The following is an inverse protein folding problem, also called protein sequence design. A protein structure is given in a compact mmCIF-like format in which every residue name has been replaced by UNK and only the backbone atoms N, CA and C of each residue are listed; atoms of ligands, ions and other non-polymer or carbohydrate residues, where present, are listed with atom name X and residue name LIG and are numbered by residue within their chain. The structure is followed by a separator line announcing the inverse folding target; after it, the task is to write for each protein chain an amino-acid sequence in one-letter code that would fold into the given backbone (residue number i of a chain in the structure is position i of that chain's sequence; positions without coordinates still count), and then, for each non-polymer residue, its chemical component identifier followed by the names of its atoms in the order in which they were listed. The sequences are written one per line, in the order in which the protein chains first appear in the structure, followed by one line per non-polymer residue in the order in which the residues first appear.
data_IF_723124056827
#
_entry.id   IF_723124056827
#
_cell.length_a   1.000
_cell.length_b   1.000
_cell.length_c   1.000
_cell.angle_alpha   90.00
_cell.angle_beta   90.00
_cell.angle_gamma   90.00
#
_symmetry.space_group_name_H-M   'P 1'
#
loop_
_entity.id
_entity.type
_entity.pdbx_description
1 polymer ?
#
# COMPACT_ATOMS: atom_id res chain seq x y z
N UNK A 1 53.95 5.96 -29.45
CA UNK A 1 54.40 6.24 -30.74
C UNK A 1 53.31 7.45 -30.77
N UNK A 2 53.34 8.86 -30.38
CA UNK A 2 54.08 9.47 -29.05
C UNK A 2 53.50 10.46 -28.86
N UNK A 3 53.67 11.23 -27.52
CA UNK A 3 53.28 12.99 -26.91
C UNK A 3 54.18 13.36 -27.62
N UNK A 4 54.06 14.73 -27.49
CA UNK A 4 55.28 16.16 -27.88
C UNK A 4 54.20 17.18 -27.10
N UNK A 5 54.20 17.09 -25.33
CA UNK A 5 54.91 17.82 -24.36
C UNK A 5 55.11 19.26 -24.28
N UNK A 6 54.61 20.45 -23.35
CA UNK A 6 54.84 21.48 -23.25
C UNK A 6 53.56 21.64 -22.33
N UNK A 7 53.99 22.53 -20.66
CA UNK A 7 54.99 22.88 -19.83
C UNK A 7 55.27 24.70 -20.16
N UNK A 8 55.05 25.43 -19.26
CA UNK A 8 56.21 26.16 -18.19
C UNK A 8 54.83 27.61 -17.97
N UNK A 9 54.90 27.30 -16.42
CA UNK A 9 55.38 27.07 -15.18
C UNK A 9 54.56 27.50 -13.87
N UNK A 10 55.00 27.47 -12.66
CA UNK A 10 55.00 27.80 -11.22
C UNK A 10 54.30 28.93 -11.48
N UNK A 11 54.48 29.72 -9.58
CA UNK A 11 54.70 29.72 -8.56
C UNK A 11 53.96 30.27 -7.24
N UNK A 12 52.75 29.52 -6.95
CA UNK A 12 52.87 29.55 -5.03
C UNK A 12 53.19 30.00 -4.24
N UNK A 13 52.72 29.42 -2.84
CA UNK A 13 52.82 30.66 -1.56
C UNK A 13 50.99 31.23 -1.34
N UNK A 14 50.38 31.04 -0.43
CA UNK A 14 49.96 30.27 0.71
C UNK A 14 50.24 31.14 1.89
N UNK A 15 49.29 30.95 2.74
CA UNK A 15 49.22 31.07 4.14
C UNK A 15 47.81 30.33 4.72
N UNK A 16 48.02 30.35 6.17
CA UNK A 16 47.28 29.67 6.98
C UNK A 16 45.90 29.56 7.61
N UNK A 17 44.86 28.46 7.66
CA UNK A 17 44.23 28.59 8.71
C UNK A 17 42.58 28.99 9.52
N UNK A 18 41.62 28.88 9.46
CA UNK A 18 40.78 28.22 10.23
C UNK A 18 39.36 27.71 9.47
N UNK A 19 39.40 25.97 10.16
CA UNK A 19 39.03 25.91 11.35
C UNK A 19 37.29 26.48 11.57
N UNK A 20 36.31 25.58 11.02
CA UNK A 20 34.94 25.41 11.32
C UNK A 20 34.46 24.30 10.66
N UNK A 21 34.12 23.42 11.96
CA UNK A 21 33.28 21.81 11.64
C UNK A 21 32.03 22.00 12.04
N UNK A 22 31.42 22.13 10.89
CA UNK A 22 29.67 21.60 11.37
C UNK A 22 29.22 20.60 10.14
N UNK A 23 27.97 20.11 10.21
CA UNK A 23 27.59 19.04 11.37
C UNK A 23 26.22 17.98 10.65
N UNK A 24 26.79 17.65 9.53
CA UNK A 24 25.76 16.55 8.83
C UNK A 24 25.68 15.09 9.05
N UNK A 25 25.83 14.86 10.03
CA UNK A 25 25.21 13.45 10.57
C UNK A 25 23.85 12.75 9.87
N UNK A 26 24.03 11.97 9.00
CA UNK A 26 22.46 11.06 8.70
C UNK A 26 22.92 9.98 9.58
N UNK A 27 22.04 9.78 10.55
CA UNK A 27 21.77 9.21 11.29
C UNK A 27 21.62 7.78 10.83
N UNK A 28 22.86 6.82 11.03
CA UNK A 28 22.47 4.93 11.02
C UNK A 28 21.48 4.83 11.95
N UNK A 29 20.35 3.34 11.78
CA UNK A 29 19.52 3.09 12.46
C UNK A 29 19.82 1.58 12.75
N UNK A 30 20.71 1.81 13.43
CA UNK A 30 21.60 0.32 14.01
C UNK A 30 20.39 -0.44 15.02
N UNK A 31 19.86 -1.34 14.78
CA UNK A 31 19.30 -1.99 15.91
C UNK A 31 19.76 -2.97 17.08
N UNK A 32 19.59 -2.07 18.48
CA UNK A 32 20.06 -2.52 19.13
C UNK A 32 20.17 -3.99 19.81
N UNK A 33 21.25 -4.52 20.42
CA UNK A 33 21.53 -5.95 20.96
C UNK A 33 20.48 -5.34 22.38
N UNK A 34 19.93 -6.76 22.57
CA UNK A 34 19.26 -7.35 23.77
C UNK A 34 19.16 -8.37 23.92
N UNK A 35 20.88 -8.97 23.95
CA UNK A 35 21.25 -10.23 24.58
C UNK A 35 20.39 -10.70 26.37
N UNK A 36 19.05 -11.13 25.91
CA UNK A 36 18.42 -11.63 27.03
C UNK A 36 18.82 -13.42 27.41
N UNK A 37 19.89 -13.75 28.32
CA UNK A 37 19.45 -14.95 28.69
C UNK A 37 18.15 -15.73 29.22
N UNK A 38 17.63 -17.33 28.77
CA UNK A 38 16.52 -17.50 29.18
C UNK A 38 17.30 -19.30 28.91
N UNK A 39 17.29 -19.95 30.12
CA UNK A 39 17.47 -21.32 29.87
C UNK A 39 16.57 -22.30 29.29
N UNK A 40 17.41 -23.34 29.29
CA UNK A 40 16.75 -24.54 27.95
C UNK A 40 16.19 -25.58 29.29
N UNK A 41 14.92 -26.20 29.88
CA UNK A 41 15.06 -27.35 30.44
C UNK A 41 13.26 -27.92 29.53
N UNK A 42 13.79 -29.32 29.56
CA UNK A 42 12.70 -29.56 28.22
C UNK A 42 11.37 -30.86 28.82
N UNK A 43 11.19 -30.39 27.54
CA UNK A 43 9.88 -31.86 27.44
C UNK A 43 8.54 -31.42 27.99
N UNK A 44 7.51 -32.14 27.26
CA UNK A 44 5.94 -33.10 27.62
C UNK A 44 5.56 -33.10 26.06
N UNK A 45 4.87 -34.04 25.96
CA UNK A 45 4.29 -35.19 25.15
C UNK A 45 3.28 -34.41 23.97
N UNK A 46 3.28 -34.78 22.80
CA UNK A 46 1.88 -34.90 21.92
C UNK A 46 0.55 -35.70 22.69
N UNK A 47 -0.47 -35.35 22.87
CA UNK A 47 -1.79 -36.10 22.78
C UNK A 47 -2.83 -35.53 21.73
N UNK A 48 -4.03 -36.26 21.72
CA UNK A 48 -4.93 -35.58 20.45
C UNK A 48 -5.95 -35.44 21.07
N UNK A 49 -6.53 -33.89 20.84
CA UNK A 49 -7.48 -32.99 21.57
C UNK A 49 -8.50 -33.18 20.54
N UNK A 50 -10.01 -33.11 20.60
CA UNK A 50 -10.65 -33.01 19.36
C UNK A 50 -11.02 -31.82 19.41
N UNK A 51 -11.52 -31.26 18.33
CA UNK A 51 -12.37 -29.69 17.78
C UNK A 51 -13.58 -29.81 18.92
N UNK A 52 -13.57 -28.66 19.31
CA UNK A 52 -15.09 -27.61 19.81
C UNK A 52 -15.15 -26.23 19.07
N UNK A 53 -15.79 -26.43 18.32
CA UNK A 53 -16.48 -25.23 17.48
C UNK A 53 -17.36 -24.31 18.76
N UNK A 54 -17.01 -22.99 19.24
CA UNK A 54 -18.30 -22.39 19.83
C UNK A 54 -17.93 -20.62 18.81
N UNK A 55 -19.29 -20.94 18.08
CA UNK A 55 -19.47 -19.75 17.03
C UNK A 55 -19.93 -18.26 17.66
N UNK A 56 -19.33 -17.66 18.23
CA UNK A 56 -19.80 -16.33 18.01
C UNK A 56 -19.66 -15.35 16.67
N UNK A 57 -21.82 -15.31 16.72
CA UNK A 57 -21.90 -14.24 15.59
C UNK A 57 -21.96 -12.65 16.11
N UNK A 58 -21.26 -11.94 15.05
CA UNK A 58 -21.18 -10.39 15.79
C UNK A 58 -22.78 -10.00 15.02
N UNK A 59 -22.98 -8.98 15.49
CA UNK A 59 -24.62 -8.71 15.37
C UNK A 59 -24.29 -7.20 14.37
N UNK A 60 -24.76 -7.23 13.37
CA UNK A 60 -24.82 -6.42 11.91
C UNK A 60 -25.46 -4.67 12.60
N UNK A 61 -25.17 -3.86 12.69
CA UNK A 61 -25.69 -2.58 13.33
C UNK A 61 -26.13 -2.15 12.00
N UNK A 62 -27.88 -1.97 12.05
CA UNK A 62 -28.50 -1.20 11.34
C UNK A 62 -28.36 0.47 11.58
N UNK A 63 -27.94 1.10 10.38
CA UNK A 63 -28.31 2.71 10.35
C UNK A 63 -29.28 2.89 9.56
N UNK A 64 -30.33 3.91 10.89
CA UNK A 64 -31.36 3.86 10.58
C UNK A 64 -31.52 5.58 10.35
N UNK A 65 -31.63 6.06 8.81
CA UNK A 65 -32.04 7.23 8.55
C UNK A 65 -33.28 7.99 8.82
N UNK A 66 -33.30 8.92 9.37
CA UNK A 66 -34.83 9.55 9.32
C UNK A 66 -34.86 10.27 8.20
N UNK A 67 -36.32 10.03 7.69
CA UNK A 67 -36.26 10.66 6.06
C UNK A 67 -37.23 12.21 6.70
N UNK A 68 -37.28 13.65 6.86
CA UNK A 68 -37.67 14.48 7.42
C UNK A 68 -38.91 14.58 6.15
N UNK A 69 -40.39 14.84 6.69
CA UNK A 69 -41.26 15.09 5.66
C UNK A 69 -41.31 16.43 5.38
N UNK A 70 -41.17 17.11 4.64
CA UNK A 70 -41.56 18.26 4.04
C UNK A 70 -42.46 18.44 2.87
N UNK A 71 -43.98 18.37 2.90
CA UNK A 71 -44.75 17.92 1.18
C UNK A 71 -44.97 19.37 0.50
N UNK A 72 -45.08 18.80 -0.69
CA UNK A 72 -45.79 20.16 -1.79
C UNK A 72 -46.95 18.98 -2.16
N UNK A 73 -48.19 19.39 -2.66
CA UNK A 73 -49.24 18.80 -3.63
C UNK A 73 -49.12 19.21 -4.99
N UNK A 74 -49.03 18.39 -5.97
CA UNK A 74 -49.60 18.85 -7.15
C UNK A 74 -50.53 17.46 -7.88
N UNK A 75 -50.75 17.43 -9.28
CA UNK A 75 -52.11 16.94 -9.49
C UNK A 75 -52.06 15.60 -10.50
N UNK A 76 -52.18 14.48 -10.27
CA UNK A 76 -53.27 13.76 -11.50
C UNK A 76 -52.70 13.10 -12.30
N UNK A 77 -52.78 11.99 -12.35
CA UNK A 77 -52.86 11.31 -13.94
C UNK A 77 -53.15 9.44 -13.41
N UNK A 78 -53.56 8.96 -14.01
CA UNK A 78 -54.26 7.64 -14.40
C UNK A 78 -53.17 6.71 -14.96
N UNK A 79 -53.19 5.45 -14.55
CA UNK A 79 -54.21 4.51 -13.62
C UNK A 79 -53.89 3.16 -13.01
N UNK A 80 -55.02 2.44 -12.21
CA UNK A 80 -54.42 1.62 -11.34
C UNK A 80 -55.27 0.22 -12.31
N UNK A 81 -54.74 -0.72 -12.05
CA UNK A 81 -55.50 -2.10 -12.55
C UNK A 81 -55.45 -3.13 -11.26
N UNK A 82 -56.28 -3.91 -11.60
CA UNK A 82 -55.91 -4.71 -10.07
C UNK A 82 -55.78 -6.11 -10.23
N UNK A 83 -55.25 -6.99 -9.41
CA UNK A 83 -54.84 -8.59 -9.40
C UNK A 83 -56.07 -9.14 -8.83
N UNK A 84 -56.41 -10.22 -9.21
CA UNK A 84 -57.20 -11.36 -8.77
C UNK A 84 -56.72 -12.43 -9.43
N UNK A 85 -56.16 -13.73 -8.71
CA UNK A 85 -55.74 -14.63 -9.09
C UNK A 85 -56.73 -15.84 -10.18
N UNK A 86 -56.50 -16.48 -10.47
CA UNK A 86 -57.08 -17.53 -11.93
C UNK A 86 -56.55 -18.51 -11.76
N UNK A 87 -56.72 -19.77 -11.12
CA UNK A 87 -56.24 -21.12 -11.73
C UNK A 87 -56.68 -21.74 -13.05
N UNK A 88 -56.19 -22.00 -13.84
CA UNK A 88 -56.05 -22.40 -14.92
C UNK A 88 -54.63 -23.76 -15.61
N UNK A 89 -54.99 -24.70 -15.85
CA UNK A 89 -53.80 -25.53 -16.62
C UNK A 89 -54.88 -26.08 -17.76
N UNK A 90 -53.99 -25.79 -19.38
CA UNK A 90 -54.38 -26.21 -20.39
C UNK A 90 -53.17 -26.80 -21.23
N UNK A 91 -53.03 -27.65 -21.89
CA UNK A 91 -51.66 -28.45 -22.44
C UNK A 91 -51.58 -28.14 -24.03
N UNK A 92 -50.23 -28.30 -23.72
CA UNK A 92 -49.41 -28.43 -24.65
C UNK A 92 -49.68 -27.57 -26.28
N UNK A 93 -48.53 -26.88 -26.65
CA UNK A 93 -48.00 -26.13 -27.91
C UNK A 93 -46.34 -26.65 -27.43
N UNK A 94 -45.34 -27.22 -28.42
CA UNK A 94 -44.13 -27.56 -28.46
C UNK A 94 -44.19 -26.26 -29.38
N UNK A 95 -42.65 -25.56 -29.07
CA UNK A 95 -41.91 -24.91 -29.93
C UNK A 95 -40.17 -24.85 -28.81
N UNK A 96 -39.70 -24.72 -29.78
CA UNK A 96 -38.27 -24.71 -29.24
C UNK A 96 -37.30 -24.11 -28.62
N UNK A 97 -36.21 -23.97 -27.83
CA UNK A 97 -35.05 -23.02 -27.63
C UNK A 97 -34.96 -22.19 -26.52
N UNK A 98 -34.68 -22.55 -25.72
CA UNK A 98 -34.02 -21.67 -24.21
C UNK A 98 -32.92 -22.40 -23.23
N UNK A 99 -31.56 -22.90 -23.80
CA UNK A 99 -31.06 -23.36 -22.56
C UNK A 99 -30.22 -22.11 -21.96
N UNK A 100 -29.92 -22.39 -20.39
CA UNK A 100 -30.13 -21.58 -19.70
C UNK A 100 -28.42 -20.87 -19.53
N UNK A 101 -28.80 -18.85 -19.48
CA UNK A 101 -27.96 -17.90 -19.69
C UNK A 101 -26.45 -18.84 -18.73
N UNK A 102 -25.90 -19.52 -19.26
CA UNK A 102 -24.41 -19.60 -18.41
C UNK A 102 -23.65 -18.24 -19.04
N UNK A 103 -23.67 -17.22 -18.56
CA UNK A 103 -22.65 -15.83 -18.51
C UNK A 103 -21.36 -16.48 -18.99
N UNK A 104 -20.93 -17.13 -20.20
CA UNK A 104 -19.48 -16.96 -20.58
C UNK A 104 -19.10 -15.42 -20.13
N UNK A 105 -17.77 -15.28 -19.33
CA UNK A 105 -16.92 -14.52 -19.83
C UNK A 105 -16.36 -14.17 -20.87
N UNK A 106 -16.53 -13.48 -21.61
CA UNK A 106 -16.29 -13.72 -23.24
C UNK A 106 -14.67 -12.88 -22.89
N UNK A 107 -13.95 -13.80 -22.86
CA UNK A 107 -12.26 -13.73 -22.97
C UNK A 107 -12.21 -13.36 -24.37
N UNK A 108 -11.63 -12.09 -24.52
CA UNK A 108 -11.18 -11.80 -26.00
C UNK A 108 -9.95 -12.93 -25.93
N UNK A 109 -9.89 -13.19 -27.13
CA UNK A 109 -8.54 -14.17 -27.08
C UNK A 109 -7.24 -12.85 -27.01
N UNK A 110 -6.16 -13.60 -26.54
CA UNK A 110 -5.00 -12.94 -26.57
C UNK A 110 -4.64 -12.96 -28.05
N UNK A 111 -4.59 -12.07 -28.45
CA UNK A 111 -4.22 -11.85 -29.89
C UNK A 111 -2.77 -12.31 -29.84
N UNK A 112 -2.35 -13.11 -30.50
CA UNK A 112 -1.04 -14.38 -30.61
C UNK A 112 0.63 -13.43 -31.48
N UNK A 113 0.88 -12.74 -30.33
CA UNK A 113 1.82 -12.49 -30.03
C UNK A 113 2.67 -12.87 -29.23
N UNK A 114 3.55 -12.81 -29.11
CA UNK A 114 4.54 -13.60 -27.82
C UNK A 114 4.18 -12.95 -26.19
N UNK A 115 3.24 -13.69 -25.20
CA UNK A 115 2.73 -13.28 -24.07
C UNK A 115 3.63 -12.05 -23.60
N UNK A 116 3.35 -10.86 -23.01
CA UNK A 116 4.31 -10.29 -22.63
C UNK A 116 4.80 -10.31 -21.04
N UNK A 117 6.32 -10.08 -21.20
CA UNK A 117 7.33 -10.05 -20.10
C UNK A 117 6.71 -9.45 -18.86
N UNK A 118 6.85 -10.41 -18.10
CA UNK A 118 6.79 -9.48 -16.56
C UNK A 118 8.47 -9.68 -16.01
N UNK A 119 8.57 -9.38 -15.52
CA UNK A 119 9.84 -8.88 -14.70
C UNK A 119 9.37 -8.51 -13.02
N UNK A 120 9.42 -9.55 -12.09
CA UNK A 120 9.09 -10.27 -11.38
C UNK A 120 10.63 -9.71 -10.39
N UNK A 121 10.21 -8.68 -9.21
CA UNK A 121 11.08 -8.01 -8.43
C UNK A 121 11.43 -8.40 -7.00
N UNK A 122 12.21 -9.06 -6.08
CA UNK A 122 12.41 -9.15 -4.41
C UNK A 122 13.48 -8.52 -4.06
N UNK A 123 13.66 -7.24 -3.96
CA UNK A 123 14.28 -7.22 -2.46
C UNK A 123 14.26 -7.39 -0.92
N UNK A 124 15.36 -7.84 -0.84
CA UNK A 124 15.59 -8.51 0.52
C UNK A 124 16.57 -8.54 1.36
N UNK A 125 16.08 -8.20 2.68
CA UNK A 125 17.21 -7.74 3.96
C UNK A 125 16.67 -9.08 4.92
N UNK A 126 17.45 -9.72 5.59
CA UNK A 126 17.55 -10.83 6.84
C UNK A 126 16.05 -11.27 6.55
N UNK A 127 15.05 -11.87 5.23
CA UNK A 127 14.32 -12.33 5.35
C UNK A 127 13.79 -14.00 5.18
N UNK A 128 15.24 -14.69 5.93
CA UNK A 128 14.82 -15.87 5.27
C UNK A 128 14.00 -16.86 6.29
N UNK A 129 13.61 -16.04 6.46
CA UNK A 129 12.54 -17.00 7.61
C UNK A 129 10.93 -17.36 6.89
N UNK A 130 11.03 -15.80 5.78
CA UNK A 130 9.69 -16.17 4.25
C UNK A 130 10.51 -16.48 3.10
N UNK A 131 11.68 -15.86 2.55
CA UNK A 131 11.76 -15.85 1.17
C UNK A 131 11.49 -16.99 0.45
N UNK A 132 11.54 -18.29 1.29
CA UNK A 132 11.63 -19.51 0.23
C UNK A 132 9.57 -19.66 0.02
N UNK A 133 8.69 -19.29 0.87
CA UNK A 133 7.51 -18.92 0.63
C UNK A 133 7.43 -17.85 -0.44
N UNK A 134 7.57 -17.24 -0.47
CA UNK A 134 7.62 -16.03 -1.49
C UNK A 134 8.03 -16.59 -2.92
N UNK A 135 9.49 -16.97 -3.01
CA UNK A 135 9.84 -17.64 -4.20
C UNK A 135 8.95 -18.50 -4.66
N UNK A 136 8.58 -19.86 -3.97
CA UNK A 136 7.46 -20.75 -4.11
C UNK A 136 5.98 -19.94 -4.81
N UNK A 137 5.71 -19.17 -4.12
CA UNK A 137 4.56 -18.22 -4.80
C UNK A 137 4.60 -17.64 -6.03
N UNK A 138 5.86 -17.01 -6.49
CA UNK A 138 6.39 -16.63 -8.17
C UNK A 138 6.74 -18.47 -8.73
N UNK A 139 7.09 -19.16 -7.95
CA UNK A 139 7.27 -20.62 -9.13
C UNK A 139 5.77 -21.62 -9.42
N UNK A 140 4.99 -20.73 -8.68
CA UNK A 140 3.43 -21.41 -8.28
C UNK A 140 2.49 -20.54 -9.52
N UNK A 141 2.88 -19.49 -10.33
CA UNK A 141 2.07 -18.36 -11.38
C UNK A 141 1.64 -19.15 -12.45
N UNK A 142 0.16 -18.96 -12.94
CA UNK A 142 -0.41 -19.92 -14.00
C UNK A 142 0.14 -19.05 -15.16
N UNK A 143 0.89 -17.75 -14.99
CA UNK A 143 1.53 -17.33 -15.57
C UNK A 143 2.95 -17.43 -16.13
N UNK A 144 3.35 -18.07 -17.32
CA UNK A 144 4.35 -18.43 -17.56
C UNK A 144 5.70 -17.62 -17.97
N UNK A 145 5.66 -16.84 -18.73
CA UNK A 145 6.47 -15.49 -19.49
C UNK A 145 7.18 -14.36 -18.41
N UNK A 146 8.05 -14.96 -17.81
CA UNK A 146 8.47 -14.12 -16.23
C UNK A 146 9.74 -14.04 -16.81
N UNK A 147 10.68 -13.21 -15.90
CA UNK A 147 12.15 -13.46 -14.77
C UNK A 147 11.93 -12.78 -14.06
N UNK A 148 12.73 -13.38 -12.66
CA UNK A 148 12.79 -13.01 -11.47
C UNK A 148 13.63 -12.89 -10.59
N UNK A 149 14.01 -11.35 -10.56
CA UNK A 149 15.28 -11.13 -10.03
C UNK A 149 15.40 -10.48 -8.20
N UNK A 150 16.32 -11.77 -7.72
CA UNK A 150 15.97 -11.71 -6.21
C UNK A 150 17.71 -10.72 -6.10
N UNK A 151 17.20 -9.85 -5.19
CA UNK A 151 17.82 -8.70 -4.80
C UNK A 151 18.12 -8.79 -3.38
N UNK A 152 19.70 -9.60 -2.69
CA UNK A 152 19.99 -9.93 -1.44
C UNK A 152 21.18 -8.25 -0.73
N UNK A 153 21.02 -7.52 -0.16
CA UNK A 153 20.83 -6.13 0.40
C UNK A 153 21.74 -6.15 1.85
N UNK A 154 23.07 -6.97 1.46
CA UNK A 154 24.13 -7.41 2.68
C UNK A 154 23.17 -7.89 3.44
N UNK A 155 22.41 -9.00 3.41
CA UNK A 155 21.52 -9.99 4.38
C UNK A 155 23.22 -10.45 5.29
N UNK A 156 22.40 -10.74 6.69
CA UNK A 156 23.29 -11.28 7.82
C UNK A 156 23.04 -13.07 8.36
N UNK A 157 21.64 -13.40 7.70
CA UNK A 157 21.03 -14.82 7.65
C UNK A 157 21.14 -15.23 6.52
N UNK A 158 20.67 -16.66 6.38
CA UNK A 158 20.26 -17.34 4.99
C UNK A 158 19.38 -16.94 3.74
N UNK A 159 19.17 -15.75 3.65
CA UNK A 159 18.78 -15.23 2.29
C UNK A 159 19.10 -15.45 1.33
N UNK A 160 20.97 -14.72 1.15
CA UNK A 160 21.93 -15.21 -0.01
C UNK A 160 21.41 -16.41 -0.63
N UNK A 161 21.82 -17.54 0.66
CA UNK A 161 21.80 -19.03 0.11
C UNK A 161 20.29 -20.00 -0.35
N UNK A 162 19.36 -19.32 -0.08
CA UNK A 162 18.34 -20.10 -0.07
C UNK A 162 18.02 -19.28 -1.79
N UNK A 163 18.30 -18.03 -1.91
CA UNK A 163 17.98 -17.21 -3.08
C UNK A 163 18.64 -17.88 -4.13
N UNK A 164 20.39 -17.99 -3.70
CA UNK A 164 20.83 -18.90 -5.04
C UNK A 164 20.71 -20.57 -5.05
N UNK A 165 20.35 -21.42 -4.24
CA UNK A 165 19.57 -22.35 -4.00
C UNK A 165 18.75 -22.79 -4.98
N UNK A 166 17.42 -21.21 -5.41
CA UNK A 166 16.58 -21.50 -6.15
C UNK A 166 16.66 -20.98 -7.35
N UNK A 167 18.10 -20.21 -8.14
CA UNK A 167 18.37 -19.82 -9.20
C UNK A 167 19.35 -20.87 -9.29
N UNK A 168 20.15 -21.72 -9.01
CA UNK A 168 20.41 -23.43 -9.51
C UNK A 168 18.84 -23.96 -9.59
N UNK A 169 18.31 -23.70 -9.68
CA UNK A 169 17.27 -24.94 -10.05
C UNK A 169 15.91 -24.35 -11.22
N UNK A 170 16.07 -22.95 -11.31
CA UNK A 170 14.95 -22.26 -12.47
C UNK A 170 15.84 -21.27 -12.98
N UNK A 171 16.04 -21.48 -13.97
CA UNK A 171 17.08 -20.35 -14.98
C UNK A 171 16.69 -19.22 -15.15
N UNK A 172 14.68 -19.14 -14.98
CA UNK A 172 14.64 -17.60 -14.71
C UNK A 172 14.64 -16.54 -13.70
N UNK A 173 15.57 -17.61 -12.74
CA UNK A 173 16.16 -16.54 -11.64
C UNK A 173 17.00 -15.94 -11.23
N UNK A 174 17.13 -14.61 -11.32
CA UNK A 174 18.38 -14.36 -11.32
C UNK A 174 18.69 -13.44 -9.91
N UNK A 175 20.04 -14.06 -9.62
CA UNK A 175 20.05 -13.48 -7.56
C UNK A 175 21.39 -12.04 -7.81
N UNK A 176 21.23 -11.03 -7.54
CA UNK A 176 22.08 -10.01 -7.17
C UNK A 176 22.32 -9.91 -5.66
N UNK A 177 23.46 -9.93 -5.37
CA UNK A 177 24.20 -9.68 -4.08
C UNK A 177 25.02 -8.28 -4.03
N UNK A 178 24.40 -7.10 -3.51
CA UNK A 178 25.36 -5.83 -2.83
C UNK A 178 25.93 -5.92 -2.28
N UNK A 179 26.86 -5.70 -2.58
CA UNK A 179 28.49 -5.24 -1.83
C UNK A 179 28.54 -4.00 -1.04
N UNK A 180 27.37 -3.40 -0.19
CA UNK A 180 27.43 -2.84 0.17
C UNK A 180 25.92 -2.64 0.84
N UNK A 181 25.54 -2.35 1.92
CA UNK A 181 23.91 -2.41 2.18
C UNK A 181 23.27 -1.46 1.84
N UNK A 182 22.53 -0.99 1.63
CA UNK A 182 21.44 0.19 0.77
C UNK A 182 20.16 0.34 1.94
N UNK A 183 19.49 1.36 2.09
CA UNK A 183 18.40 1.76 2.75
C UNK A 183 17.33 1.03 1.93
N UNK A 184 16.42 1.00 2.75
CA UNK A 184 15.11 0.13 2.09
C UNK A 184 14.65 0.76 0.80
N UNK A 185 14.35 1.92 0.43
CA UNK A 185 14.09 2.52 -0.30
C UNK A 185 15.05 2.45 -2.04
N UNK A 186 16.02 2.89 -1.33
CA UNK A 186 17.27 2.72 -2.54
C UNK A 186 17.48 1.41 -2.86
N UNK A 187 17.45 0.46 -1.45
CA UNK A 187 17.82 -1.00 -2.23
C UNK A 187 16.30 -1.33 -3.09
N UNK A 188 15.02 -0.59 -3.62
CA UNK A 188 13.59 -0.75 -4.53
C UNK A 188 14.11 -0.32 -5.29
N UNK A 189 14.64 1.13 -5.43
CA UNK A 189 15.37 1.50 -6.61
C UNK A 189 16.03 0.60 -7.17
N UNK A 190 17.43 0.09 -6.39
CA UNK A 190 18.61 -0.43 -7.22
C UNK A 190 18.06 -1.78 -7.47
N UNK A 191 16.84 -2.63 -7.18
CA UNK A 191 16.87 -3.90 -7.42
C UNK A 191 15.71 -4.01 -8.75
N UNK A 192 14.45 -2.54 -9.01
CA UNK A 192 14.03 -1.70 -10.23
C UNK A 192 15.07 -2.10 -11.51
N UNK A 193 16.40 -1.49 -11.17
CA UNK A 193 17.26 -1.39 -12.27
C UNK A 193 17.48 -2.48 -12.48
N UNK A 194 17.86 -3.38 -12.18
CA UNK A 194 18.30 -4.86 -12.10
C UNK A 194 17.26 -5.95 -13.72
N UNK A 195 15.79 -5.22 -13.68
CA UNK A 195 14.42 -5.82 -14.37
C UNK A 195 14.93 -5.95 -15.97
N UNK A 196 14.57 -6.95 -16.64
CA UNK A 196 15.09 -7.25 -18.05
C UNK A 196 14.32 -5.99 -18.78
N UNK A 197 15.37 -5.41 -19.98
CA UNK A 197 14.72 -4.29 -20.86
C UNK A 197 13.37 -4.78 -21.46
N UNK A 198 13.20 -5.95 -21.99
CA UNK A 198 12.31 -6.45 -22.53
C UNK A 198 11.08 -6.77 -22.39
N UNK A 199 10.79 -6.25 -20.47
CA UNK A 199 10.01 -6.56 -19.72
C UNK A 199 8.81 -5.17 -20.32
N UNK A 200 7.50 -6.34 -20.74
CA UNK A 200 6.65 -4.93 -20.49
C UNK A 200 5.71 -4.80 -19.11
N UNK A 201 5.93 -5.63 -18.07
CA UNK A 201 5.69 -5.26 -16.38
C UNK A 201 6.12 -5.37 -15.73
N UNK A 202 6.36 -4.78 -14.87
CA UNK A 202 6.90 -5.15 -13.37
C UNK A 202 6.15 -5.73 -12.55
N UNK A 203 6.23 -6.45 -11.24
CA UNK A 203 6.24 -6.75 -10.68
C UNK A 203 6.98 -7.17 -9.30
N UNK A 204 6.86 -6.17 -8.49
CA UNK A 204 7.51 -5.89 -7.16
C UNK A 204 7.03 -6.90 -6.31
N UNK A 205 7.93 -7.60 -5.21
CA UNK A 205 6.81 -8.67 -4.17
C UNK A 205 8.39 -8.50 -3.19
N UNK A 206 7.87 -7.97 -1.81
CA UNK A 206 8.57 -8.46 -0.80
C UNK A 206 8.44 -9.67 0.08
N UNK A 207 9.58 -9.60 0.28
CA UNK A 207 10.19 -11.33 0.67
C UNK A 207 9.29 -11.68 1.65
N UNK A 208 8.40 -11.00 2.49
CA UNK A 208 7.85 -11.67 3.57
C UNK A 208 6.50 -11.52 3.10
N UNK A 209 6.20 -11.39 1.82
CA UNK A 209 4.62 -11.20 1.14
C UNK A 209 4.96 -12.02 0.01
N UNK A 210 3.26 -12.71 -0.43
CA UNK A 210 2.67 -14.07 -1.50
C UNK A 210 1.96 -14.09 -2.65
N UNK A 211 2.29 -13.99 -3.56
CA UNK A 211 1.47 -14.12 -4.44
C UNK A 211 0.54 -15.35 -4.71
N UNK A 212 -1.07 -15.35 -4.96
CA UNK A 212 -1.98 -16.66 -5.69
C UNK A 212 -1.47 -16.33 -6.51
N UNK A 213 -1.84 -18.02 -7.04
CA UNK A 213 -1.54 -18.53 -8.75
C UNK A 213 -1.91 -18.03 -9.54
N UNK A 214 -2.93 -17.25 -9.66
CA UNK A 214 -3.48 -16.43 -10.62
C UNK A 214 -3.13 -14.56 -10.93
N UNK A 215 -2.14 -14.22 -9.71
CA UNK A 215 -1.81 -12.89 -9.84
C UNK A 215 -1.18 -12.46 -11.21
N UNK A 216 -0.30 -12.99 -11.73
CA UNK A 216 0.38 -12.17 -12.90
C UNK A 216 -0.97 -12.30 -14.38
N UNK A 217 -1.07 -13.87 -13.83
CA UNK A 217 -2.47 -13.92 -15.40
C UNK A 217 -3.84 -13.03 -15.36
N UNK A 218 -4.66 -12.87 -14.32
CA UNK A 218 -4.99 -11.75 -13.95
C UNK A 218 -5.04 -10.30 -14.15
N UNK A 219 -3.46 -10.18 -13.40
CA UNK A 219 -3.64 -8.62 -13.58
C UNK A 219 -3.07 -8.39 -15.23
N UNK A 220 -2.23 -9.05 -15.83
CA UNK A 220 -1.41 -8.97 -17.15
C UNK A 220 -2.82 -8.67 -17.91
N UNK A 221 -4.23 -9.88 -18.27
CA UNK A 221 -5.30 -9.87 -18.58
C UNK A 221 -6.00 -8.35 -18.86
N UNK A 222 -5.72 -7.61 -17.30
CA UNK A 222 -6.25 -6.34 -17.05
C UNK A 222 -5.76 -5.61 -17.98
N UNK A 223 -4.55 -5.29 -17.95
CA UNK A 223 -3.44 -4.74 -18.57
C UNK A 223 -3.92 -4.30 -20.47
N UNK A 224 -3.65 -6.07 -20.52
CA UNK A 224 -3.47 -5.93 -22.05
C UNK A 224 -4.92 -5.79 -22.61
N UNK A 225 -6.01 -5.98 -21.78
CA UNK A 225 -7.43 -5.28 -22.12
C UNK A 225 -7.86 -4.06 -22.26
N UNK A 226 -6.68 -3.02 -21.50
CA UNK A 226 -7.11 -1.80 -21.45
C UNK A 226 -5.43 -0.90 -21.69
N UNK A 227 -4.96 -0.41 -23.19
CA UNK A 227 -3.96 -0.24 -23.29
C UNK A 227 -3.36 1.26 -22.69
N UNK A 228 -4.41 1.70 -21.99
CA UNK A 228 -3.81 3.07 -21.43
C UNK A 228 -3.65 3.17 -19.78
N UNK A 229 -4.06 1.94 -19.42
CA UNK A 229 -3.57 1.58 -18.18
C UNK A 229 -1.84 1.48 -17.81
N UNK A 230 -1.14 2.48 -16.85
CA UNK A 230 -0.02 2.27 -16.14
C UNK A 230 0.38 1.29 -15.15
N UNK A 231 -0.80 1.14 -13.81
CA UNK A 231 -0.58 0.46 -12.71
C UNK A 231 -2.04 -0.34 -12.63
N UNK A 232 -1.98 -1.92 -12.75
CA UNK A 232 -3.48 -2.31 -11.96
C UNK A 232 -3.25 -2.79 -10.57
N UNK A 233 -4.15 -2.21 -10.18
CA UNK A 233 -4.42 -3.29 -8.80
C UNK A 233 -5.18 -4.67 -8.60
N UNK A 234 -5.37 -5.04 -7.16
CA UNK A 234 -6.10 -5.82 -7.03
C UNK A 234 -6.48 -5.73 -5.33
N UNK A 235 -7.32 -6.77 -5.08
CA UNK A 235 -7.56 -6.95 -3.27
C UNK A 235 -6.64 -7.85 -2.84
N UNK A 236 -6.28 -7.62 -1.24
CA UNK A 236 -5.30 -8.25 -0.88
C UNK A 236 -5.64 -8.63 0.46
N UNK A 237 -5.10 -10.02 0.94
CA UNK A 237 -5.37 -10.98 1.91
C UNK A 237 -4.41 -10.11 3.29
N UNK A 238 -4.40 -8.86 3.70
CA UNK A 238 -3.59 -8.51 5.06
C UNK A 238 -3.58 -9.39 6.02
N UNK A 239 -2.91 -10.67 6.17
CA UNK A 239 -3.13 -11.46 7.35
C UNK A 239 -3.94 -12.22 7.77
N UNK A 240 -5.56 -11.87 8.16
CA UNK A 240 -6.71 -12.14 8.12
C UNK A 240 -7.77 -11.25 7.90
N UNK A 241 -7.44 -10.09 7.02
CA UNK A 241 -8.56 -9.26 6.83
C UNK A 241 -8.22 -9.00 4.92
N UNK A 242 -9.29 -8.94 4.30
CA UNK A 242 -9.15 -8.35 3.23
C UNK A 242 -9.15 -6.95 2.90
N UNK A 243 -8.48 -6.42 2.51
CA UNK A 243 -7.91 -4.63 1.88
C UNK A 243 -8.02 -5.10 0.61
N UNK A 244 -7.94 -3.42 0.18
CA UNK A 244 -7.71 -2.67 -0.92
C UNK A 244 -9.40 -2.65 -1.66
N UNK A 245 -10.13 -2.47 -1.01
CA UNK A 245 -11.73 -2.28 -1.32
C UNK A 245 -12.22 -1.22 -1.71
N UNK A 246 -11.51 -0.54 -2.06
CA UNK A 246 -12.06 1.17 -2.48
C UNK A 246 -13.02 1.12 -3.96
N UNK A 247 -12.29 0.29 -5.14
CA UNK A 247 -13.52 0.29 -6.01
C UNK A 247 -14.32 -0.69 -6.30
N UNK A 248 -15.87 -0.05 -6.75
CA UNK A 248 -16.74 -0.72 -6.97
C UNK A 248 -16.80 -2.07 -7.90
N UNK A 249 -17.48 -3.06 -8.03
CA UNK A 249 -17.56 -4.11 -8.39
C UNK A 249 -17.78 -4.38 -10.01
N UNK A 250 -17.79 -2.98 -10.37
CA UNK A 250 -17.52 -2.78 -11.96
C UNK A 250 -16.68 -1.71 -12.45
N UNK A 251 -16.01 -1.11 -11.40
CA UNK A 251 -15.10 -0.63 -11.98
C UNK A 251 -13.63 -0.87 -12.43
N UNK A 252 -13.52 -2.17 -13.73
CA UNK A 252 -12.29 -2.82 -13.98
C UNK A 252 -11.61 -1.58 -14.87
N UNK A 253 -11.34 -0.46 -15.02
CA UNK A 253 -10.39 0.78 -15.51
C UNK A 253 -10.88 1.83 -14.72
N UNK A 254 -10.49 3.02 -14.57
CA UNK A 254 -10.65 3.95 -13.83
C UNK A 254 -9.88 5.25 -14.37
N UNK A 255 -10.49 6.10 -14.77
CA UNK A 255 -8.88 7.57 -15.06
C UNK A 255 -8.35 7.71 -13.73
N UNK A 256 -6.58 7.88 -13.90
CA UNK A 256 -5.57 8.05 -12.96
C UNK A 256 -5.81 8.98 -12.28
N UNK A 257 -6.71 9.52 -12.70
CA UNK A 257 -6.79 11.57 -11.96
C UNK A 257 -8.26 11.53 -11.17
N UNK A 258 -8.92 10.70 -11.32
CA UNK A 258 -10.37 10.02 -10.24
C UNK A 258 -9.86 9.08 -9.36
N UNK A 259 -8.81 8.19 -9.70
CA UNK A 259 -8.52 7.40 -8.58
C UNK A 259 -7.41 8.42 -8.23
N UNK A 260 -6.53 9.23 -7.95
CA UNK A 260 -5.78 9.87 -7.38
C UNK A 260 -6.88 11.27 -6.67
N UNK A 261 -8.07 11.70 -7.36
CA UNK A 261 -9.15 12.49 -6.60
C UNK A 261 -9.54 12.32 -5.60
N UNK A 262 -10.46 11.25 -5.46
CA UNK A 262 -10.91 9.71 -4.74
C UNK A 262 -9.69 9.45 -3.55
N UNK A 263 -8.68 8.79 -3.76
CA UNK A 263 -7.69 8.66 -2.60
C UNK A 263 -6.94 10.13 -2.14
N UNK A 264 -7.47 11.28 -2.47
CA UNK A 264 -7.15 12.34 -1.52
C UNK A 264 -8.49 12.85 -1.11
N UNK A 265 -9.53 12.45 -1.34
CA UNK A 265 -10.70 13.09 -0.90
C UNK A 265 -11.56 12.25 0.34
N UNK A 266 -11.41 10.95 0.02
CA UNK A 266 -11.83 9.83 0.69
C UNK A 266 -11.13 8.86 1.53
N UNK A 267 -11.69 7.71 2.25
CA UNK A 267 -11.10 6.85 2.97
C UNK A 267 -10.41 5.67 2.11
N UNK A 268 -10.13 5.96 0.45
CA UNK A 268 -10.07 4.99 -0.47
C UNK A 268 -8.73 4.57 -0.90
N UNK A 269 -8.78 3.29 -0.35
CA UNK A 269 -7.50 2.43 -0.48
C UNK A 269 -7.32 1.21 -1.46
N UNK A 270 -6.56 1.81 -2.83
CA UNK A 270 -6.33 0.64 -3.78
C UNK A 270 -4.59 0.64 -4.09
N UNK A 271 -3.66 0.98 -3.46
CA UNK A 271 -2.66 0.91 -3.98
C UNK A 271 -1.96 -0.09 -3.31
N UNK A 272 -2.07 -0.24 -1.42
CA UNK A 272 -1.84 -1.08 -0.81
C UNK A 272 -0.23 -1.32 -0.32
N UNK A 273 0.63 -2.05 -0.94
CA UNK A 273 2.14 -2.32 -1.01
C UNK A 273 2.56 -2.45 -2.14
N UNK A 274 3.77 -2.23 -2.89
CA UNK A 274 4.21 -2.69 -4.01
C UNK A 274 4.05 -3.75 -4.85
N UNK A 275 4.15 -4.59 -3.71
CA UNK A 275 3.44 -6.32 -3.72
C UNK A 275 2.15 -6.56 -4.38
N UNK A 276 1.13 -5.26 -4.39
CA UNK A 276 -0.27 -5.48 -4.46
C UNK A 276 -0.75 -4.84 -5.85
N UNK A 277 0.47 -4.87 -6.48
CA UNK A 277 0.44 -3.96 -7.71
C UNK A 277 0.98 -4.58 -9.09
N UNK A 278 0.78 -4.10 -10.40
CA UNK A 278 1.47 -4.43 -11.78
C UNK A 278 1.58 -3.20 -12.11
N UNK A 279 3.08 -2.88 -12.69
CA UNK A 279 2.74 -1.81 -13.24
C UNK A 279 3.70 -1.91 -14.80
N UNK A 280 3.24 -0.68 -15.63
CA UNK A 280 4.17 -1.03 -17.08
C UNK A 280 5.42 -0.53 -16.53
N UNK A 281 6.51 -1.34 -17.44
CA UNK A 281 7.92 -1.36 -16.91
C UNK A 281 8.70 -0.13 -17.69
N UNK A 282 8.14 0.54 -18.90
CA UNK A 282 8.49 1.40 -19.52
C UNK A 282 8.38 3.06 -18.23
N UNK A 283 6.99 2.94 -17.76
CA UNK A 283 6.61 4.00 -16.76
C UNK A 283 7.96 4.00 -15.52
N UNK A 284 8.54 3.00 -15.40
CA UNK A 284 9.69 2.58 -14.55
C UNK A 284 10.77 3.17 -15.02
N UNK A 285 11.03 2.92 -16.48
CA UNK A 285 12.53 2.88 -16.83
C UNK A 285 12.67 4.04 -17.50
N UNK A 286 11.74 5.27 -17.10
CA UNK A 286 11.78 6.69 -17.61
C UNK A 286 12.06 7.44 -16.50
N UNK A 287 12.22 6.91 -15.31
CA UNK A 287 13.01 7.50 -14.24
C UNK A 287 14.41 6.88 -13.32
N UNK A 288 15.05 7.42 -13.59
CA UNK A 288 16.61 7.47 -12.61
C UNK A 288 15.97 7.00 -11.18
N UNK A 289 15.37 7.70 -10.49
CA UNK A 289 14.75 7.23 -9.22
C UNK A 289 13.54 7.19 -9.17
N UNK A 290 12.75 5.72 -9.36
CA UNK A 290 11.40 5.56 -9.37
C UNK A 290 10.66 6.16 -7.90
N UNK A 291 11.09 5.31 -6.86
CA UNK A 291 10.81 6.28 -5.75
C UNK A 291 11.62 7.20 -4.77
N UNK A 292 10.56 8.44 -4.30
CA UNK A 292 12.03 8.90 -3.87
C UNK A 292 12.31 8.36 -2.52
N UNK A 293 13.94 8.20 -2.35
CA UNK A 293 14.66 7.90 -1.41
C UNK A 293 14.22 8.64 0.08
N UNK A 294 13.92 10.10 0.04
CA UNK A 294 13.44 10.38 1.34
C UNK A 294 12.60 9.99 2.44
N UNK A 295 11.17 9.27 1.56
CA UNK A 295 9.72 9.34 2.61
C UNK A 295 9.97 7.48 2.66
N UNK A 296 8.88 7.45 3.37
CA UNK A 296 8.09 5.98 3.55
C UNK A 296 6.93 5.52 3.36
N UNK A 297 6.42 6.89 2.27
CA UNK A 297 5.48 6.97 1.22
C UNK A 297 5.49 6.81 0.04
N UNK A 298 7.15 7.00 -0.58
CA UNK A 298 6.86 6.41 -1.84
C UNK A 298 6.36 5.65 -2.83
N UNK A 299 6.20 4.68 -2.27
CA UNK A 299 5.15 3.29 -2.98
C UNK A 299 4.05 4.45 -3.46
N UNK A 300 3.26 4.90 -2.39
CA UNK A 300 1.54 5.49 -2.93
C UNK A 300 2.07 7.00 -3.58
N UNK A 301 3.50 7.72 -3.28
CA UNK A 301 3.78 8.92 -4.12
C UNK A 301 3.98 8.31 -5.59
N UNK A 302 4.03 7.30 -6.05
CA UNK A 302 4.73 6.84 -7.07
C UNK A 302 3.45 7.24 -8.44
N UNK A 303 2.66 6.40 -7.30
CA UNK A 303 1.39 6.25 -7.92
C UNK A 303 0.41 7.56 -8.26
N UNK A 304 0.28 8.17 -7.61
CA UNK A 304 0.13 9.77 -7.89
C UNK A 304 0.67 9.98 -9.32
N UNK A 305 2.03 10.25 -9.09
CA UNK A 305 2.84 10.48 -10.53
C UNK A 305 2.52 9.94 -11.21
N UNK A 306 2.30 8.81 -11.81
CA UNK A 306 1.89 8.09 -12.81
C UNK A 306 0.70 8.14 -13.48
N UNK A 307 -0.15 8.22 -12.48
CA UNK A 307 -1.31 8.27 -12.54
C UNK A 307 -2.13 9.61 -12.97
N UNK A 308 -0.78 10.68 -13.44
CA UNK A 308 -1.01 11.78 -14.21
C UNK A 308 -1.58 11.26 -15.88
N UNK A 309 -0.95 10.68 -16.19
CA UNK A 309 -0.83 10.05 -17.84
C UNK A 309 -1.39 9.12 -17.99
N UNK A 310 -2.09 8.23 -17.07
CA UNK A 310 -2.30 6.40 -17.17
C UNK A 310 -3.35 6.36 -16.55
N UNK A 311 -4.25 5.40 -17.00
CA UNK A 311 -5.24 4.88 -16.10
C UNK A 311 -4.77 4.06 -15.05
N UNK A 312 -5.63 3.56 -14.56
CA UNK A 312 -5.78 2.16 -13.23
C UNK A 312 -6.69 1.15 -13.55
N UNK A 313 -6.02 0.10 -13.54
CA UNK A 313 -6.77 -0.88 -14.20
C UNK A 313 -6.85 -2.03 -12.67
N UNK A 314 -8.08 -2.93 -12.41
CA UNK A 314 -8.41 -2.97 -11.10
C UNK A 314 -8.84 -4.76 -11.13
N UNK A 315 -7.93 -6.00 -10.44
CA UNK A 315 -8.85 -7.08 -10.44
C UNK A 315 -9.49 -6.97 -9.50
N UNK A 316 -11.08 -7.39 -9.69
CA UNK A 316 -11.85 -7.74 -8.03
C UNK A 316 -11.43 -8.75 -7.79
N UNK A 317 -10.66 -9.48 -7.10
CA UNK A 317 -10.20 -10.70 -6.87
C UNK A 317 -9.01 -10.79 -5.82
N UNK A 318 -8.94 -11.43 -5.09
CA UNK A 318 -7.95 -11.26 -4.04
C UNK A 318 -6.92 -12.13 -3.82
N UNK A 319 -5.17 -11.65 -5.07
CA UNK A 319 -4.47 -12.13 -5.56
C UNK A 319 -3.09 -11.69 -5.02
N UNK A 320 -3.06 -11.00 -3.72
CA UNK A 320 -1.86 -11.31 -2.94
C UNK A 320 -2.04 -11.20 -1.27
N UNK A 321 -1.16 -11.79 -0.93
CA UNK A 321 -1.31 -12.12 0.59
C UNK A 321 -0.49 -11.39 1.52
N UNK A 322 -0.19 -10.22 2.02
CA UNK A 322 0.78 -9.76 3.12
C UNK A 322 0.34 -10.14 4.72
N UNK A 323 1.79 -10.38 4.74
CA UNK A 323 1.94 -10.50 6.44
C UNK A 323 2.10 -9.50 6.99
N UNK A 324 1.80 -9.78 8.46
CA UNK A 324 1.70 -8.73 9.74
C UNK A 324 2.68 -9.13 10.79
N UNK A 325 3.89 -8.99 11.04
CA UNK A 325 4.99 -9.18 11.96
C UNK A 325 5.31 -8.17 12.31
N UNK A 326 6.07 -7.96 13.45
CA UNK A 326 6.82 -6.82 13.77
C UNK A 326 7.91 -5.96 13.16
N UNK A 327 8.34 -6.88 12.69
CA UNK A 327 9.84 -6.62 11.53
C UNK A 327 9.07 -5.93 9.87
N UNK A 328 8.00 -5.95 9.84
CA UNK A 328 7.66 -5.53 8.42
C UNK A 328 8.05 -4.03 7.83
N UNK A 329 8.43 -3.52 6.89
CA UNK A 329 7.75 -2.09 6.83
C UNK A 329 6.83 -1.36 7.05
N UNK A 330 5.44 -2.06 7.28
CA UNK A 330 4.52 -1.45 7.31
C UNK A 330 4.30 -1.08 8.83
N UNK A 331 4.88 -1.81 9.55
CA UNK A 331 5.10 -2.13 11.10
C UNK A 331 5.64 -1.06 11.38
N UNK A 332 6.75 -0.19 10.77
CA UNK A 332 7.67 0.27 11.28
C UNK A 332 6.60 1.89 11.05
N UNK A 333 6.01 2.10 9.89
CA UNK A 333 5.34 3.06 9.64
C UNK A 333 4.40 3.74 10.39
N UNK A 334 3.48 2.44 10.88
CA UNK A 334 2.64 2.55 11.64
C UNK A 334 3.39 3.21 13.35
N UNK A 335 4.44 2.51 13.51
CA UNK A 335 5.19 2.77 14.84
C UNK A 335 5.58 4.81 15.02
N UNK A 336 5.66 5.24 13.68
CA UNK A 336 6.28 6.38 13.33
C UNK A 336 5.10 7.50 13.24
N UNK A 337 3.82 6.72 13.53
CA UNK A 337 2.49 7.53 13.11
C UNK A 337 2.85 8.48 11.66
N UNK A 338 3.62 8.21 10.86
CA UNK A 338 3.61 8.78 9.30
C UNK A 338 2.74 9.05 8.28
N UNK A 339 1.50 7.98 8.30
CA UNK A 339 0.51 8.48 7.70
C UNK A 339 -0.40 9.82 7.55
N UNK A 340 -0.58 10.30 8.84
CA UNK A 340 -0.43 11.52 8.32
C UNK A 340 -0.08 12.58 8.24
N UNK A 341 1.19 12.49 7.75
CA UNK A 341 2.36 13.34 7.37
C UNK A 341 2.46 13.30 6.37
N UNK A 342 2.39 12.06 5.53
CA UNK A 342 1.69 11.30 4.40
C UNK A 342 0.87 11.79 3.34
N UNK A 343 -0.44 11.81 4.29
CA UNK A 343 -1.36 12.40 3.91
C UNK A 343 -1.65 13.58 3.66
N UNK A 344 -0.83 14.85 4.17
CA UNK A 344 0.04 16.11 4.08
C UNK A 344 0.96 16.38 2.85
N UNK A 345 1.84 15.85 2.50
CA UNK A 345 3.00 15.54 1.74
C UNK A 345 1.77 15.19 0.38
N UNK A 346 1.09 14.00 0.60
CA UNK A 346 0.41 13.97 -0.82
C UNK A 346 -0.49 15.12 -0.87
N UNK A 347 -1.68 15.79 -0.30
CA UNK A 347 -2.34 16.80 -0.32
C UNK A 347 -1.76 17.92 -0.93
N UNK A 348 -0.44 18.42 -0.52
CA UNK A 348 0.55 19.64 -0.71
C UNK A 348 1.03 19.44 -2.10
N UNK A 349 1.52 18.34 -2.60
CA UNK A 349 1.91 17.97 -3.69
C UNK A 349 1.25 18.04 -5.10
N UNK A 350 0.18 17.04 -4.90
CA UNK A 350 -0.94 16.54 -5.43
C UNK A 350 -2.26 17.26 -5.51
N UNK A 351 -3.08 17.81 -4.51
CA UNK A 351 -4.14 18.09 -4.41
C UNK A 351 -4.50 19.11 -5.56
N UNK A 352 -3.79 20.15 -5.90
CA UNK A 352 -4.51 21.32 -6.77
C UNK A 352 -3.77 20.73 -8.01
N UNK A 353 -3.89 19.56 -8.24
CA UNK A 353 -3.96 18.46 -9.77
C UNK A 353 -5.30 17.68 -10.10
N UNK A 354 -5.25 17.66 -8.99
CA UNK A 354 -6.68 16.10 -9.22
C UNK A 354 -7.75 16.46 -8.18
N UNK A 355 -7.87 18.16 -7.22
CA UNK A 355 -9.09 18.62 -7.07
C UNK A 355 -9.21 19.77 -7.14
N UNK A 356 -10.62 20.41 -7.42
CA UNK A 356 -10.94 21.47 -7.30
C UNK A 356 -10.37 22.49 -6.08
N UNK A 357 -10.16 23.73 -6.27
CA UNK A 357 -9.88 24.33 -4.85
C UNK A 357 -10.65 24.42 -3.76
N UNK A 358 -12.19 24.10 -4.12
CA UNK A 358 -12.89 24.08 -2.67
C UNK A 358 -12.53 22.90 -2.23
N UNK A 359 -12.49 21.85 -3.09
CA UNK A 359 -12.58 20.50 -2.24
C UNK A 359 -10.64 20.58 -1.72
N UNK A 360 -9.78 21.46 -2.43
CA UNK A 360 -8.92 21.30 -1.96
C UNK A 360 -8.40 21.17 -0.51
N UNK A 361 -9.06 23.36 -0.10
CA UNK A 361 -9.58 23.61 1.20
C UNK A 361 -10.13 22.31 1.85
N UNK A 362 -10.86 22.17 1.80
CA UNK A 362 -12.10 21.38 2.39
C UNK A 362 -11.32 20.30 2.98
N UNK A 363 -10.49 19.79 2.14
CA UNK A 363 -9.47 18.29 2.69
C UNK A 363 -8.23 18.93 3.52
N UNK A 364 -7.91 20.39 2.85
CA UNK A 364 -6.56 21.07 4.07
C UNK A 364 -6.90 20.75 5.66
N UNK A 365 -7.94 21.72 5.49
CA UNK A 365 -8.73 22.04 6.56
C UNK A 365 -9.08 20.68 7.59
N UNK A 366 -9.94 19.94 6.72
CA UNK A 366 -9.98 18.40 7.62
C UNK A 366 -8.94 17.87 8.31
N UNK A 367 -7.52 17.90 7.73
CA UNK A 367 -6.95 16.97 7.65
C UNK A 367 -5.94 17.78 9.24
N UNK A 368 -5.75 18.93 9.02
CA UNK A 368 -5.48 20.36 10.03
C UNK A 368 -5.68 20.27 11.27
N UNK A 369 -7.64 20.33 11.13
CA UNK A 369 -8.65 19.62 12.44
C UNK A 369 -7.81 18.64 12.57
N UNK A 370 -7.92 17.32 11.85
CA UNK A 370 -7.78 16.17 12.72
C UNK A 370 -6.30 16.05 13.51
N UNK A 371 -5.57 16.50 12.83
CA UNK A 371 -3.96 16.52 13.67
C UNK A 371 -3.72 17.23 14.53
N UNK A 372 -4.46 18.65 14.57
CA UNK A 372 -4.20 19.12 15.85
C UNK A 372 -5.06 18.64 17.04
N UNK A 373 -6.15 17.72 16.42
CA UNK A 373 -6.49 16.53 17.87
C UNK A 373 -6.23 15.35 17.74
N UNK A 374 -5.06 14.78 16.92
CA UNK A 374 -3.56 13.86 16.88
C UNK A 374 -2.56 14.30 18.15
N UNK A 375 -1.83 16.04 17.77
CA UNK A 375 -1.12 16.63 18.70
C UNK A 375 -1.53 16.52 19.83
N UNK A 376 -3.11 17.55 20.49
CA UNK A 376 -3.60 17.02 21.46
C UNK A 376 -3.90 15.78 22.29
N UNK A 377 -4.40 14.66 22.15
CA UNK A 377 -4.26 13.35 22.07
C UNK A 377 -2.47 12.76 22.66
N UNK A 378 -1.48 12.76 21.54
CA UNK A 378 -0.13 13.14 22.28
C UNK A 378 0.18 13.30 23.00
N UNK A 379 0.03 14.45 23.89
CA UNK A 379 0.32 15.65 24.65
C UNK A 379 0.16 15.25 25.93
N UNK A 380 -1.37 14.85 25.60
CA UNK A 380 -2.77 14.49 26.99
C UNK A 380 -1.27 12.64 27.69
N UNK A 381 -1.44 11.70 26.32
CA UNK A 381 -0.58 10.43 26.31
C UNK A 381 0.80 10.87 26.51
N UNK A 382 1.65 11.90 27.23
CA UNK A 382 3.16 11.96 27.31
C UNK A 382 3.64 11.07 26.48
N UNK A 383 3.69 11.12 25.17
CA UNK A 383 4.75 10.65 24.08
C UNK A 383 5.60 11.37 24.39
N UNK A 384 7.07 10.79 23.58
CA UNK A 384 8.24 10.73 23.89
C UNK A 384 8.87 11.54 23.30
N UNK A 385 10.32 12.39 23.76
CA UNK A 385 10.74 13.33 23.22
C UNK A 385 11.02 13.22 21.32
N UNK A 386 11.62 11.91 21.49
CA UNK A 386 12.07 11.29 19.55
C UNK A 386 11.03 11.24 18.95
N UNK A 387 9.65 10.84 19.10
CA UNK A 387 8.22 11.05 18.65
C UNK A 387 8.37 12.89 18.15
N UNK A 388 8.19 13.83 19.17
CA UNK A 388 7.84 14.99 18.59
C UNK A 388 9.09 15.78 18.20
N UNK A 389 9.68 15.26 17.72
CA UNK A 389 11.21 15.59 17.01
C UNK A 389 10.28 15.09 15.27
N UNK A 390 10.18 14.14 14.72
CA UNK A 390 9.86 13.51 13.62
C UNK A 390 8.57 13.83 13.64
N UNK A 391 7.30 14.19 14.54
CA UNK A 391 6.64 15.12 14.27
C UNK A 391 6.31 16.81 13.95
N UNK A 392 7.74 17.33 14.02
CA UNK A 392 8.15 18.55 13.98
C UNK A 392 8.44 18.81 12.33
N UNK A 393 9.68 17.86 12.16
CA UNK A 393 10.65 17.40 10.63
C UNK A 393 9.46 17.15 10.06
N UNK A 394 8.81 16.09 10.00
CA UNK A 394 7.73 15.85 8.82
C UNK A 394 6.96 16.89 8.36
N UNK A 395 6.36 17.46 9.71
CA UNK A 395 5.92 18.84 9.56
C UNK A 395 6.20 19.68 8.50
N UNK A 396 7.63 20.40 8.73
CA UNK A 396 8.55 21.21 8.36
C UNK A 396 8.84 20.85 6.76
N UNK A 397 9.32 19.27 6.28
CA UNK A 397 9.08 19.24 5.13
C UNK A 397 7.63 19.09 4.35
N UNK A 398 6.47 19.50 4.78
CA UNK A 398 5.32 19.26 3.99
C UNK A 398 5.27 21.25 4.12
N UNK A 399 6.23 21.89 4.41
CA UNK A 399 5.50 23.35 4.67
C UNK A 399 4.56 23.97 5.69
N UNK A 400 4.20 22.54 6.63
CA UNK A 400 3.20 23.36 7.89
C UNK A 400 3.96 23.30 9.15
N UNK A 401 3.27 24.49 9.55
CA UNK A 401 3.98 24.98 11.19
C UNK A 401 2.71 24.91 12.08
N UNK A 402 3.09 24.50 13.07
CA UNK A 402 2.04 24.33 14.34
C UNK A 402 1.75 25.46 15.08
N UNK A 403 0.30 26.22 14.32
CA UNK A 403 0.17 27.42 15.34
C UNK A 403 -0.57 26.60 16.59
N UNK A 404 -0.42 27.88 17.75
CA UNK A 404 -0.86 27.40 19.30
C UNK A 404 -2.41 27.81 19.33
N UNK A 405 -2.75 28.68 18.87
CA UNK A 405 -4.36 29.11 18.81
C UNK A 405 -4.82 27.98 17.82
N UNK A 406 -4.46 27.37 17.36
CA UNK A 406 -5.19 25.96 16.41
C UNK A 406 -4.92 24.94 17.48
N UNK A 407 -3.44 24.79 18.42
CA UNK A 407 -4.05 23.39 19.27
C UNK A 407 -4.52 23.85 20.68
N UNK A 408 -4.78 25.21 20.97
CA UNK A 408 -5.70 25.41 22.09
C UNK A 408 -7.27 25.16 21.67
N UNK A 409 -7.72 25.86 19.88
CA UNK A 409 -9.15 25.26 19.93
C UNK A 409 -9.47 23.56 19.45
N UNK A 410 -8.82 22.89 19.31
CA UNK A 410 -8.84 21.93 19.08
C UNK A 410 -8.38 20.89 20.75
N UNK A 411 -7.70 21.32 21.54
CA UNK A 411 -8.05 21.23 23.24
C UNK A 411 -9.49 21.51 23.86
N UNK A 412 -9.65 22.77 23.67
CA UNK A 412 -11.46 23.38 23.97
C UNK A 412 -12.16 22.35 23.28
N UNK A 413 -12.53 21.99 22.23
CA UNK A 413 -13.53 20.88 21.38
C UNK A 413 -13.06 19.74 21.78
N UNK A 414 -11.92 19.37 22.13
CA UNK A 414 -12.11 17.95 22.80
C UNK A 414 -12.71 18.16 24.69
N UNK A 415 -12.01 18.94 25.41
CA UNK A 415 -12.90 18.78 26.81
C UNK A 415 -14.38 19.38 26.56
N UNK A 416 -14.70 19.97 25.14
CA UNK A 416 -16.40 20.13 25.45
C UNK A 416 -17.18 18.75 24.96
N UNK A 417 -16.28 18.37 23.89
CA UNK A 417 -17.05 16.94 23.36
C UNK A 417 -16.76 15.78 24.68
N UNK A 418 -16.04 16.14 25.84
CA UNK A 418 -16.41 15.22 26.48
C UNK A 418 -17.05 15.54 27.68
N UNK A 419 -17.14 16.46 28.05
CA UNK A 419 -18.66 17.11 28.84
C UNK A 419 -19.37 16.93 28.54
N UNK A 420 -20.17 16.83 27.21
CA UNK A 420 -20.92 16.66 26.56
C UNK A 420 -21.76 15.33 26.01
N UNK A 421 -20.72 14.29 26.79
CA UNK A 421 -20.83 12.77 26.71
C UNK A 421 -20.83 12.30 28.09
N UNK A 422 -21.30 12.60 29.17
CA UNK A 422 -20.65 12.22 30.77
C UNK A 422 -20.64 10.76 30.63
N UNK A 423 -21.88 10.34 30.54
CA UNK A 423 -21.83 8.60 30.49
C UNK A 423 -20.86 7.74 29.57
N UNK A 424 -20.00 8.05 29.00
CA UNK A 424 -19.09 7.90 28.23
C UNK A 424 -17.64 7.85 29.04
N UNK A 425 -17.52 9.09 29.33
CA UNK A 425 -16.58 9.55 30.16
C UNK A 425 -16.43 8.48 31.32
N UNK A 426 -17.27 8.21 32.22
CA UNK A 426 -17.51 7.52 33.37
C UNK A 426 -17.61 6.02 33.69
N UNK A 427 -18.14 5.90 31.99
CA UNK A 427 -17.65 3.85 31.78
C UNK A 427 -16.39 3.93 30.94
N UNK A 428 -15.62 4.61 30.93
CA UNK A 428 -13.98 4.73 30.71
C UNK A 428 -13.08 5.25 31.64
N UNK A 429 -13.38 5.79 33.11
CA UNK A 429 -13.30 5.82 34.41
C UNK A 429 -13.33 4.38 35.18
N UNK A 430 -14.38 3.83 34.65
CA UNK A 430 -14.92 3.10 36.07
C UNK A 430 -13.66 1.91 35.09
N UNK A 431 -13.49 1.65 34.01
CA UNK A 431 -12.75 0.72 33.20
C UNK A 431 -11.04 0.64 33.61
N UNK A 432 -11.06 2.03 34.45
CA UNK A 432 -9.29 2.05 34.85
C UNK A 432 -9.12 1.61 36.28
N UNK A 433 -10.22 1.70 37.04
CA UNK A 433 -10.15 1.57 38.47
C UNK A 433 -10.34 -0.11 38.17
N UNK A 434 -10.61 -0.82 37.66
CA UNK A 434 -10.88 -2.40 37.95
C UNK A 434 -9.25 -2.63 36.67
N UNK A 435 -8.57 -2.17 36.63
CA UNK A 435 -7.02 -2.69 36.70
C UNK A 435 -5.69 -2.23 37.31
N UNK A 436 -6.15 -1.68 38.06
CA UNK A 436 -5.40 -0.88 39.56
C UNK A 436 -5.03 -1.93 40.34
#
# INVERSE_FOLDING_TARGET
MDDPAGCVDRVSRGHRAAAAEDGLSNHRYEPDELGGQLAAAPGCRFSRGRLHLHGHRPQARQSQHPLSRAGHELRLGGAAISVLPGRGRLHGALDRRAPGARRHWAGREIVAGSAPLVSIVTPAYNGAEFLSECIESVLRQTYENWEYVLVNNCSTDNTLAIAESYAGKDTRIRVHNNAQFRQAVENQNHALRLMSAASTYCKVVHADDVLFPRCLEEMVAVAEAYPTVGIVGAYRLSGTTVDLDGLALHEVCVSGREICRRSLLEGFHVFGSPTSLLIRADLIRERERFYDESHLWADTEVCYDLLRSSDFGFVHQVLTYSRRHARALSATSKRADSYTIAEFHLLSRFGREFLTPEEYEHRLNFLLDHYYKFVVRSALRRREPAFWRVQREGLQAVGLQLRTSRVLKAAAAMAVGQLARPFKSLAALMRVQQRA
#
